data_IF_150483492406
#
_entry.id   IF_150483492406
#
_cell.length_a   1.000
_cell.length_b   1.000
_cell.length_c   1.000
_cell.angle_alpha   90.00
_cell.angle_beta   90.00
_cell.angle_gamma   90.00
#
_symmetry.space_group_name_H-M   'P 1'
#
loop_
_entity.id
_entity.type
_entity.pdbx_description
1 polymer ?
#
# COMPACT_ATOMS: atom_id res chain seq x y z
N UNK A 1 18.01 -1.59 2.15
CA UNK A 1 16.77 -1.65 2.83
C UNK A 1 15.71 -2.69 2.68
N UNK A 2 15.63 -3.28 3.89
CA UNK A 2 15.08 -4.30 3.86
C UNK A 2 13.22 -4.12 3.69
N UNK A 3 12.43 -4.97 3.04
CA UNK A 3 10.73 -4.30 2.73
C UNK A 3 10.22 -3.90 4.17
N UNK A 4 10.95 -4.83 5.43
CA UNK A 4 10.22 -4.16 6.23
C UNK A 4 10.89 -3.07 6.94
N UNK A 5 11.74 -2.69 6.74
CA UNK A 5 11.77 -1.27 7.23
C UNK A 5 11.45 0.11 6.50
N UNK A 6 10.79 -0.42 5.07
CA UNK A 6 9.82 0.21 4.30
C UNK A 6 8.81 0.53 4.74
N UNK A 7 7.96 -0.98 5.29
CA UNK A 7 6.67 -0.79 5.75
C UNK A 7 6.76 0.28 7.38
N UNK A 8 8.07 -0.20 8.71
CA UNK A 8 8.21 0.79 9.16
C UNK A 8 8.04 2.27 8.89
N UNK A 9 8.76 2.62 8.10
CA UNK A 9 9.33 4.13 7.99
C UNK A 9 7.66 4.72 7.09
N UNK A 10 6.54 3.76 6.42
CA UNK A 10 5.61 4.23 6.06
C UNK A 10 4.40 4.03 6.87
N UNK A 11 4.69 3.00 8.25
CA UNK A 11 3.84 3.09 9.18
C UNK A 11 3.93 4.63 10.21
N UNK A 12 5.37 5.28 10.31
CA UNK A 12 5.79 5.91 11.19
C UNK A 12 5.27 7.82 10.11
N UNK A 13 5.87 7.45 9.11
CA UNK A 13 5.02 9.00 7.94
C UNK A 13 3.47 9.09 8.03
N UNK A 14 2.75 8.40 7.67
CA UNK A 14 1.23 8.42 7.71
C UNK A 14 0.90 7.66 8.45
N UNK A 15 0.89 7.48 10.04
CA UNK A 15 -0.09 6.91 11.01
C UNK A 15 -0.43 5.38 10.70
N UNK A 16 -0.08 4.86 9.71
CA UNK A 16 -0.62 3.41 8.72
C UNK A 16 -0.24 2.26 10.09
N UNK A 17 -1.37 1.03 9.63
CA UNK A 17 -1.59 -0.01 10.68
C UNK A 17 -0.35 -0.60 9.66
N UNK A 18 -0.31 -2.08 9.83
CA UNK A 18 0.78 -3.01 9.43
C UNK A 18 -0.08 -3.31 8.07
N UNK A 19 -1.32 -3.66 8.11
CA UNK A 19 -1.76 -4.46 6.85
C UNK A 19 -1.66 -2.40 5.71
N UNK A 20 -2.13 -1.79 6.41
CA UNK A 20 -2.02 -0.32 5.48
C UNK A 20 -0.80 -0.35 5.11
N UNK A 21 0.27 -0.56 5.73
CA UNK A 21 1.73 0.23 4.71
C UNK A 21 2.24 -1.20 4.34
N UNK A 22 1.96 -2.60 4.87
CA UNK A 22 2.21 -3.62 3.41
C UNK A 22 1.70 -3.03 2.16
N UNK A 23 0.21 -2.85 1.95
CA UNK A 23 -0.54 -2.40 1.11
C UNK A 23 0.41 -1.39 0.18
N UNK A 24 0.54 -0.45 1.19
CA UNK A 24 1.06 0.76 0.44
C UNK A 24 2.33 0.48 0.02
N UNK A 25 3.34 -0.12 0.57
CA UNK A 25 5.09 -0.50 0.49
C UNK A 25 4.87 -1.21 -1.10
N UNK A 26 3.96 -2.12 -1.52
CA UNK A 26 3.44 -2.47 -2.44
C UNK A 26 2.90 -2.40 -3.66
N UNK A 27 2.00 -1.54 -3.57
CA UNK A 27 1.62 -0.12 -4.67
C UNK A 27 2.87 0.28 -5.18
N UNK A 28 4.01 1.26 -3.60
CA UNK A 28 4.84 1.75 -4.41
C UNK A 28 6.26 1.13 -5.40
N UNK A 29 6.12 -0.31 -4.91
CA UNK A 29 7.10 -1.23 -5.13
C UNK A 29 6.46 -1.51 -6.86
N UNK A 30 5.94 -1.12 -7.64
CA UNK A 30 5.18 -0.76 -8.29
C UNK A 30 4.63 0.21 -9.22
N UNK A 31 4.99 1.47 -8.82
CA UNK A 31 4.32 2.61 -8.55
C UNK A 31 3.95 2.75 -10.55
N UNK A 32 2.75 3.51 -10.89
CA UNK A 32 2.50 3.67 -12.07
C UNK A 32 1.64 2.10 -12.86
N UNK A 33 2.11 1.01 -12.00
CA UNK A 33 1.64 -0.23 -13.10
C UNK A 33 0.53 -0.48 -12.11
N UNK A 34 -0.80 -1.41 -12.46
CA UNK A 34 -1.67 -1.99 -11.75
C UNK A 34 -1.12 -3.05 -10.83
N UNK A 35 -1.17 -3.42 -9.95
CA UNK A 35 -0.54 -4.37 -8.54
C UNK A 35 -2.18 -5.38 -8.18
N UNK A 36 -2.21 -6.72 -8.99
CA UNK A 36 -2.64 -7.74 -8.82
C UNK A 36 -3.61 -8.03 -7.52
N UNK A 37 -4.66 -8.44 -7.44
CA UNK A 37 -5.66 -8.77 -5.69
C UNK A 37 -4.27 -9.69 -5.07
N UNK A 38 -4.31 -10.46 -6.08
CA UNK A 38 -3.42 -12.10 -5.79
C UNK A 38 -2.48 -11.49 -5.03
N UNK A 39 -1.20 -10.51 -5.49
CA UNK A 39 0.15 -10.09 -5.10
C UNK A 39 -0.51 -9.30 -4.17
N UNK A 40 -1.20 -8.64 -3.75
CA UNK A 40 -1.68 -7.47 -2.69
C UNK A 40 -2.02 -8.78 -1.46
N UNK A 41 -2.45 -9.88 -1.90
CA UNK A 41 -3.11 -11.00 -0.72
C UNK A 41 -1.65 -11.48 0.37
N UNK A 42 -0.84 -12.11 -1.08
CA UNK A 42 0.61 -12.02 -0.56
C UNK A 42 1.24 -11.35 0.15
N UNK A 43 1.33 -10.08 -0.39
CA UNK A 43 2.16 -9.12 0.36
C UNK A 43 1.53 -8.81 1.73
N UNK A 44 0.21 -8.53 1.98
CA UNK A 44 -0.53 -8.15 2.84
C UNK A 44 -0.84 -9.33 3.90
N UNK A 45 -0.85 -10.29 3.85
CA UNK A 45 -1.52 -11.44 4.56
C UNK A 45 -0.36 -13.12 5.21
N UNK A 46 0.91 -12.23 4.60
CA UNK A 46 1.82 -13.76 4.53
C UNK A 46 2.48 -13.67 5.96
N UNK A 47 2.18 -12.66 6.60
CA UNK A 47 2.30 -12.58 8.13
C UNK A 47 1.28 -13.13 9.19
N UNK A 48 0.27 -13.27 8.52
CA UNK A 48 -1.15 -13.45 9.62
C UNK A 48 -1.59 -15.13 9.22
N UNK A 49 -2.21 -15.51 10.24
CA UNK A 49 -3.02 -16.91 10.55
C UNK A 49 -4.33 -16.63 9.77
N UNK A 50 -5.05 -15.44 10.08
CA UNK A 50 -6.35 -14.77 9.72
C UNK A 50 -6.01 -13.32 8.64
N UNK A 51 -7.14 -13.73 8.07
CA UNK A 51 -6.89 -12.01 7.42
C UNK A 51 -8.24 -11.27 8.02
N UNK A 52 -7.13 -10.14 8.64
CA UNK A 52 -7.72 -9.15 9.70
C UNK A 52 -8.85 -8.33 8.97
N UNK A 53 -8.61 -7.83 7.85
CA UNK A 53 -9.52 -6.96 7.20
C UNK A 53 -9.24 -7.74 5.08
N UNK A 54 -10.03 -6.70 4.51
CA UNK A 54 -10.34 -7.37 3.29
C UNK A 54 -9.54 -6.13 2.47
N UNK A 55 -8.77 -6.34 1.11
CA UNK A 55 -8.02 -5.22 0.61
C UNK A 55 -8.29 -4.37 0.35
N UNK A 56 -10.18 -4.45 0.54
CA UNK A 56 -10.53 -3.20 -0.51
C UNK A 56 -11.07 -2.62 1.16
N UNK A 57 -11.41 -2.69 2.14
CA UNK A 57 -11.46 -2.26 3.62
C UNK A 57 -10.15 -1.50 4.33
N UNK A 58 -8.69 -2.49 4.06
CA UNK A 58 -7.21 -1.67 4.15
C UNK A 58 -7.10 -0.64 2.70
N UNK A 59 -7.75 -0.50 2.12
CA UNK A 59 -7.54 0.33 0.78
C UNK A 59 -8.49 1.67 1.16
N UNK A 60 -9.56 1.47 1.79
CA UNK A 60 -10.40 2.55 1.80
C UNK A 60 -10.22 3.15 3.70
N UNK A 61 -9.23 2.68 4.37
CA UNK A 61 -8.68 3.24 5.48
C UNK A 61 -7.14 4.07 5.03
N UNK A 62 -6.10 2.99 4.15
CA UNK A 62 -4.82 3.85 3.58
C UNK A 62 -5.50 5.14 3.07
N UNK A 63 -6.15 5.12 2.14
CA UNK A 63 -6.83 6.61 1.37
C UNK A 63 -7.36 7.81 2.29
N UNK A 64 -7.83 7.48 3.25
CA UNK A 64 -8.25 8.57 4.38
C UNK A 64 -6.91 8.60 5.21
N UNK A 65 -5.55 8.43 5.06
CA UNK A 65 -4.38 8.70 6.12
C UNK A 65 -3.36 9.39 4.95
N UNK A 66 -3.44 8.72 3.71
CA UNK A 66 -2.64 9.20 2.65
C UNK A 66 -2.71 11.17 2.58
N UNK A 67 -1.45 11.56 2.42
CA UNK A 67 -2.04 12.72 1.36
C UNK A 67 -2.73 12.92 0.45
N UNK A 68 -3.71 14.16 -0.05
CA UNK A 68 -4.69 14.00 -0.75
C UNK A 68 -3.68 13.98 -2.56
N UNK A 69 -2.96 14.37 -2.52
CA UNK A 69 -1.86 14.15 -3.94
C UNK A 69 -1.40 12.45 -4.33
N UNK A 70 -1.63 11.84 -3.48
CA UNK A 70 -1.25 10.19 -3.59
C UNK A 70 -2.56 9.34 -3.33
N UNK A 71 -2.68 8.85 -4.61
CA UNK A 71 -3.84 8.52 -5.37
C UNK A 71 -4.18 7.16 -5.58
N UNK A 72 -4.95 6.48 -4.58
CA UNK A 72 -4.98 5.12 -5.12
C UNK A 72 -6.20 4.83 -5.92
N UNK A 73 -6.01 4.42 -7.17
CA UNK A 73 -6.87 3.97 -8.51
C UNK A 73 -7.14 2.45 -8.29
N UNK A 74 -8.62 2.17 -8.00
CA UNK A 74 -9.11 1.08 -8.06
C UNK A 74 -9.45 0.32 -9.70
N UNK A 75 -8.82 -0.80 -10.57
CA UNK A 75 -8.71 -1.38 -11.69
C UNK A 75 -9.74 -2.37 -11.87
N UNK A 76 -11.18 -2.26 -12.04
CA UNK A 76 -12.12 -3.67 -12.20
C UNK A 76 -11.57 -4.60 -12.51
N UNK A 77 -11.54 -5.75 -11.47
CA UNK A 77 -11.41 -7.33 -12.00
C UNK A 77 -9.53 -7.27 -12.28
N UNK A 78 -8.77 -6.37 -12.28
CA UNK A 78 -7.24 -6.46 -11.90
C UNK A 78 -6.77 -5.93 -10.55
N UNK A 79 -7.02 -5.15 -9.52
CA UNK A 79 -5.91 -4.74 -8.99
C UNK A 79 -6.24 -2.86 -8.48
N UNK A 80 -5.57 -2.77 -7.75
CA UNK A 80 -5.02 -1.22 -7.25
C UNK A 80 -3.69 -0.63 -8.04
N UNK A 81 -4.09 0.50 -8.14
CA UNK A 81 -2.73 1.58 -8.79
C UNK A 81 -2.60 2.45 -7.93
N UNK A 82 -1.33 3.25 -7.42
CA UNK A 82 -0.86 4.53 -6.81
C UNK A 82 -0.21 4.98 -7.97
N UNK A 83 -0.73 6.63 -7.64
CA UNK A 83 -0.63 7.41 -8.12
C UNK A 83 0.31 8.91 -7.34
N UNK A 84 1.32 8.72 -7.72
CA UNK A 84 2.05 10.04 -6.98
C UNK A 84 2.10 11.36 -7.88
N UNK A 85 2.80 12.24 -7.36
CA UNK A 85 3.18 13.53 -8.17
C UNK A 85 4.02 13.82 -8.84
N UNK A 86 4.68 14.34 -9.63
CA UNK A 86 5.76 14.20 -10.47
C UNK A 86 7.45 14.58 -9.54
N UNK A 87 8.26 13.94 -9.27
CA UNK A 87 9.64 14.36 -8.55
C UNK A 87 8.69 13.29 -6.99
N UNK A 88 8.14 13.38 -6.93
CA UNK A 88 7.54 13.08 -5.58
C UNK A 88 8.85 11.46 -4.66
N UNK A 89 8.96 11.25 -3.88
CA UNK A 89 9.87 10.61 -2.53
C UNK A 89 9.53 10.15 -2.22
N UNK A 90 9.88 8.13 -1.98
CA UNK A 90 8.85 7.84 -0.67
C UNK A 90 9.18 7.80 0.91
N UNK A 91 8.74 7.77 2.10
CA UNK A 91 9.13 8.02 3.17
C UNK A 91 10.90 7.69 3.50
N UNK A 92 11.48 6.84 2.45
CA UNK A 92 12.57 5.57 2.80
C UNK A 92 13.72 6.51 1.55
N UNK A 93 13.11 6.86 1.16
CA UNK A 93 14.13 7.80 -0.01
C UNK A 93 16.04 8.24 0.31
#
# INVERSE_FOLDING_TARGET
MKIFERELAARDAYGLSDLEAAMYVALIERLGRTVSHEYLSYRMYWRYDVMPLTIRSTKKRLVRRLPDDQVIIATYGAGYRLTVPEGWQPPWA
#
